data_IF_772252192595
#
_entry.id   IF_772252192595
#
_cell.length_a   1.000
_cell.length_b   1.000
_cell.length_c   1.000
_cell.angle_alpha   90.00
_cell.angle_beta   90.00
_cell.angle_gamma   90.00
#
_symmetry.space_group_name_H-M   'P 1'
#
loop_
_entity.id
_entity.type
_entity.pdbx_description
1 polymer ?
#
# COMPACT_ATOMS: atom_id res chain seq x y z
N UNK A 1 16.16 -26.51 8.54
CA UNK A 1 16.63 -25.30 7.80
C UNK A 1 16.20 -23.92 8.98
N UNK A 2 17.16 -23.43 8.99
CA UNK A 2 16.99 -22.64 10.69
C UNK A 2 16.86 -21.46 9.99
N UNK A 3 16.26 -20.46 9.94
CA UNK A 3 16.16 -18.98 9.55
C UNK A 3 16.21 -17.86 10.83
N UNK A 4 17.88 -17.75 11.21
CA UNK A 4 17.67 -16.47 12.00
C UNK A 4 17.38 -15.37 11.95
N UNK A 5 16.48 -15.02 12.82
CA UNK A 5 15.93 -13.43 12.65
C UNK A 5 16.24 -12.53 13.96
N UNK A 6 16.42 -10.96 13.41
CA UNK A 6 16.94 -10.27 14.53
C UNK A 6 15.86 -9.17 14.52
N UNK A 7 15.28 -9.32 15.87
CA UNK A 7 14.15 -8.49 16.29
C UNK A 7 14.71 -7.21 17.58
N UNK A 8 15.07 -5.84 16.57
CA UNK A 8 15.58 -4.96 17.78
C UNK A 8 14.13 -4.03 17.92
N UNK A 9 12.94 -5.04 17.98
CA UNK A 9 12.26 -3.77 18.48
C UNK A 9 11.39 -4.60 19.83
N UNK A 10 11.84 -3.66 20.47
CA UNK A 10 11.23 -4.05 22.19
C UNK A 10 10.15 -4.10 22.14
N UNK A 11 9.76 -4.92 23.17
CA UNK A 11 8.77 -5.72 23.52
C UNK A 11 6.75 -5.37 23.05
N UNK A 12 7.06 -3.68 22.76
CA UNK A 12 5.86 -3.15 21.83
C UNK A 12 6.17 -2.16 20.76
N UNK A 13 7.33 -2.20 20.61
CA UNK A 13 8.18 -1.08 19.09
C UNK A 13 7.75 -1.67 18.04
N UNK A 14 7.02 -3.18 17.67
CA UNK A 14 7.34 -3.49 16.25
C UNK A 14 6.53 -2.00 15.62
N UNK A 15 6.73 -1.76 14.42
CA UNK A 15 5.64 -0.73 13.35
C UNK A 15 4.66 -1.45 12.85
N UNK A 16 3.72 -1.10 12.85
CA UNK A 16 2.03 -1.92 12.07
C UNK A 16 2.08 -0.99 10.97
N UNK A 17 2.54 -2.45 9.98
CA UNK A 17 2.57 -2.23 8.57
C UNK A 17 1.26 -2.59 7.77
N UNK A 18 0.50 -1.80 6.52
CA UNK A 18 -0.56 -2.71 6.42
C UNK A 18 -0.47 -3.15 4.73
N UNK A 19 -0.72 -3.87 4.16
CA UNK A 19 -0.65 -4.33 2.28
C UNK A 19 -1.94 -3.76 1.72
N UNK A 20 -1.77 -2.81 0.58
CA UNK A 20 -2.65 -2.59 -0.34
C UNK A 20 -2.86 -3.17 -1.26
N UNK A 21 -3.96 -4.16 -1.39
CA UNK A 21 -4.06 -4.97 -2.45
C UNK A 21 -4.85 -4.88 -3.60
N UNK A 22 -4.42 -4.88 -4.69
CA UNK A 22 -5.29 -4.86 -5.89
C UNK A 22 -6.02 -5.84 -6.82
N UNK A 23 -6.71 -5.97 -6.63
CA UNK A 23 -7.22 -7.55 -7.75
C UNK A 23 -6.89 -6.32 -9.41
N UNK A 24 -6.08 -7.29 -9.68
CA UNK A 24 -5.60 -6.35 -11.53
C UNK A 24 -3.72 -6.23 -11.46
N UNK A 25 -3.76 -5.84 -12.65
CA UNK A 25 -2.23 -5.25 -12.62
C UNK A 25 -2.12 -3.16 -12.50
N UNK A 26 -1.15 -3.00 -12.03
CA UNK A 26 -1.11 -1.27 -12.16
C UNK A 26 -0.08 -0.97 -12.93
N UNK A 27 -0.19 -0.66 -14.30
CA UNK A 27 0.02 -0.27 -15.76
C UNK A 27 0.66 1.46 -15.43
N UNK A 28 1.98 0.98 -15.37
CA UNK A 28 2.84 2.54 -15.44
C UNK A 28 2.72 3.22 -17.06
N UNK A 29 2.96 4.39 -17.00
CA UNK A 29 3.51 5.43 -18.50
C UNK A 29 4.46 4.83 -18.90
N UNK A 30 4.56 4.44 -19.85
CA UNK A 30 5.57 4.33 -21.21
C UNK A 30 6.50 5.06 -20.77
N UNK A 31 6.81 6.34 -20.39
CA UNK A 31 7.60 7.42 -20.26
C UNK A 31 8.16 6.84 -18.69
N UNK A 32 7.76 6.13 -18.23
CA UNK A 32 8.25 5.70 -16.64
C UNK A 32 8.71 4.22 -16.75
N UNK A 33 8.30 3.18 -17.25
CA UNK A 33 8.52 2.23 -18.15
C UNK A 33 8.53 1.39 -16.47
N UNK A 34 9.43 0.51 -15.89
CA UNK A 34 9.69 -0.32 -14.82
C UNK A 34 10.22 0.64 -13.63
N UNK A 35 10.30 1.98 -13.77
CA UNK A 35 11.35 2.98 -12.58
C UNK A 35 10.32 2.90 -11.62
N UNK A 36 9.12 2.49 -11.31
CA UNK A 36 8.14 2.84 -10.16
C UNK A 36 8.35 3.56 -8.64
N UNK A 37 10.11 2.96 -8.74
CA UNK A 37 10.72 3.68 -7.31
C UNK A 37 10.51 4.83 -6.84
N UNK A 38 9.71 5.09 -4.99
CA UNK A 38 9.91 5.82 -4.77
C UNK A 38 8.97 7.31 -5.89
N UNK A 39 8.00 6.65 -7.00
CA UNK A 39 7.07 7.51 -7.45
C UNK A 39 5.98 7.23 -6.89
N UNK A 40 5.09 8.32 -6.86
CA UNK A 40 3.72 9.07 -6.25
C UNK A 40 2.88 8.01 -7.36
N UNK A 41 1.86 6.75 -6.65
CA UNK A 41 1.06 6.42 -7.75
C UNK A 41 -0.04 6.59 -7.37
N UNK A 42 -0.51 7.41 -6.14
CA UNK A 42 -1.76 7.75 -5.85
C UNK A 42 -2.29 8.22 -4.75
N UNK A 43 -3.25 8.32 -4.51
CA UNK A 43 -3.65 8.74 -3.28
C UNK A 43 -4.79 7.75 -2.41
N UNK A 44 -4.45 7.80 -1.08
CA UNK A 44 -5.02 6.74 -0.52
C UNK A 44 -5.80 7.30 0.94
N UNK A 45 -7.21 7.43 1.00
CA UNK A 45 -7.84 7.97 1.75
C UNK A 45 -8.46 7.06 2.56
N UNK A 46 -9.04 7.32 4.22
CA UNK A 46 -9.55 6.92 4.60
C UNK A 46 -10.32 7.83 5.18
N UNK A 47 -11.82 7.38 5.29
CA UNK A 47 -12.61 7.82 5.79
C UNK A 47 -13.56 7.13 6.67
N UNK A 48 -13.84 7.59 7.90
CA UNK A 48 -14.01 7.07 9.57
C UNK A 48 -15.48 8.05 9.55
N UNK A 49 -16.94 7.37 9.06
CA UNK A 49 -17.89 7.54 9.62
C UNK A 49 -18.51 6.61 10.65
N UNK A 50 -19.59 6.92 11.16
CA UNK A 50 -20.00 6.47 12.87
C UNK A 50 -20.14 4.88 13.30
N UNK A 51 -20.16 4.30 11.78
CA UNK A 51 -19.74 2.68 11.77
C UNK A 51 -18.89 2.31 10.91
N UNK A 52 -18.54 2.64 10.20
CA UNK A 52 -18.11 1.88 8.96
C UNK A 52 -16.99 2.63 8.64
N UNK A 53 -15.54 2.03 8.84
CA UNK A 53 -14.25 2.85 7.52
C UNK A 53 -14.24 1.88 6.17
N UNK A 54 -14.22 2.91 5.43
CA UNK A 54 -14.08 3.36 3.92
C UNK A 54 -12.72 3.62 3.79
N UNK A 55 -11.97 2.69 2.69
CA UNK A 55 -10.60 3.06 2.08
C UNK A 55 -11.20 3.58 1.05
N UNK A 56 -10.76 4.79 -0.32
CA UNK A 56 -10.93 5.07 -1.10
C UNK A 56 -9.56 5.05 -2.11
N UNK A 57 -9.03 4.77 -2.75
CA UNK A 57 -7.63 4.44 -3.72
C UNK A 57 -7.66 5.20 -4.89
N UNK A 58 -7.39 6.59 -5.55
CA UNK A 58 -7.22 7.41 -6.67
C UNK A 58 -6.00 7.00 -7.02
N UNK A 59 -6.35 6.43 -8.50
CA UNK A 59 -4.86 5.95 -9.11
C UNK A 59 -4.63 6.36 -10.80
N UNK A 60 -4.84 7.62 -10.74
CA UNK A 60 -4.71 8.38 -12.29
C UNK A 60 -6.00 8.76 -12.11
N UNK A 61 -6.92 8.70 -13.29
CA UNK A 61 -8.26 8.59 -13.73
C UNK A 61 -9.71 7.89 -12.59
N UNK A 62 -8.55 6.71 -11.97
CA UNK A 62 -9.38 5.29 -11.39
C UNK A 62 -9.62 5.76 -10.09
N UNK A 63 -10.96 5.66 -9.65
CA UNK A 63 -11.21 5.46 -8.11
C UNK A 63 -11.39 4.00 -7.76
N UNK A 64 -10.94 3.68 -6.61
CA UNK A 64 -11.64 2.05 -6.18
C UNK A 64 -11.67 2.45 -4.77
N UNK A 65 -12.53 1.42 -4.25
CA UNK A 65 -13.47 1.61 -3.30
C UNK A 65 -12.63 0.32 -2.63
N UNK A 66 -12.18 -0.30 -1.52
CA UNK A 66 -11.41 -0.76 -0.45
C UNK A 66 -11.86 -0.76 0.92
N UNK A 67 -11.80 -2.28 1.50
CA UNK A 67 -12.19 -2.48 2.26
C UNK A 67 -11.22 -3.10 3.33
N UNK A 68 -10.57 -2.72 5.15
CA UNK A 68 -9.71 -3.40 5.51
C UNK A 68 -9.93 -4.94 6.03
N UNK A 69 -9.24 -5.28 5.98
CA UNK A 69 -9.32 -7.32 5.95
C UNK A 69 -8.20 -7.63 7.12
N UNK A 70 -8.91 -8.11 7.93
CA UNK A 70 -7.61 -8.78 9.24
C UNK A 70 -7.11 -10.26 8.24
N UNK A 71 -5.70 -10.39 8.42
CA UNK A 71 -4.85 -11.60 8.13
C UNK A 71 -5.17 -12.62 8.58
N UNK A 72 -5.95 -14.13 8.07
CA UNK A 72 -5.19 -15.35 9.03
C UNK A 72 -4.59 -15.78 9.96
N UNK A 73 -3.01 -15.51 9.12
CA UNK A 73 -1.46 -15.28 8.97
C UNK A 73 -1.08 -14.43 9.50
N UNK A 74 -0.73 -13.47 10.27
CA UNK A 74 -0.08 -12.40 9.89
C UNK A 74 1.32 -12.41 9.49
N UNK A 75 1.86 -11.77 9.00
CA UNK A 75 3.19 -11.40 7.93
C UNK A 75 3.80 -10.68 8.70
N UNK A 76 5.28 -11.03 9.15
CA UNK A 76 6.58 -10.16 9.37
C UNK A 76 7.58 -9.33 8.32
N UNK A 77 7.26 -8.35 8.82
CA UNK A 77 8.09 -7.26 7.56
C UNK A 77 9.95 -7.63 7.70
N UNK A 78 10.74 -8.13 6.50
CA UNK A 78 11.97 -8.31 7.25
C UNK A 78 12.76 -7.74 5.84
N UNK A 79 13.77 -6.81 6.44
CA UNK A 79 14.56 -6.20 5.62
C UNK A 79 16.11 -6.98 5.78
N UNK A 80 16.20 -7.06 4.70
CA UNK A 80 18.00 -7.65 4.46
C UNK A 80 18.59 -6.78 4.47
N UNK A 81 19.76 -6.88 5.69
CA UNK A 81 21.16 -6.01 5.76
C UNK A 81 21.99 -6.53 4.49
N UNK A 82 22.41 -6.17 3.64
CA UNK A 82 23.64 -6.08 2.95
C UNK A 82 25.07 -6.02 3.84
N UNK A 83 25.87 -6.70 4.41
CA UNK A 83 27.10 -6.74 4.43
C UNK A 83 27.94 -5.84 3.28
N UNK A 84 28.41 -4.68 4.18
CA UNK A 84 29.59 -4.28 2.83
C UNK A 84 30.38 -4.84 1.96
N UNK A 85 30.52 -4.77 0.99
CA UNK A 85 31.59 -5.71 0.27
C UNK A 85 33.10 -5.78 0.61
N UNK A 86 33.34 -6.36 1.80
CA UNK A 86 35.06 -6.28 2.10
C UNK A 86 35.28 -7.34 3.19
N UNK A 87 34.20 -8.00 3.90
CA UNK A 87 34.51 -8.79 5.44
C UNK A 87 34.29 -10.25 4.84
N UNK A 88 35.65 -10.64 4.61
CA UNK A 88 35.77 -12.23 4.10
C UNK A 88 35.50 -13.11 5.21
N UNK A 89 34.26 -12.78 6.11
CA UNK A 89 33.63 -14.05 6.71
C UNK A 89 32.06 -13.76 6.81
N UNK A 90 31.84 -15.23 6.32
CA UNK A 90 30.71 -15.93 6.57
C UNK A 90 29.12 -15.46 5.78
N UNK A 91 28.94 -16.00 4.55
CA UNK A 91 27.77 -15.86 4.31
C UNK A 91 26.31 -15.77 5.01
N UNK A 92 26.60 -15.33 6.32
CA UNK A 92 25.54 -14.96 7.53
C UNK A 92 24.29 -14.36 6.96
N UNK A 93 23.30 -14.29 6.06
CA UNK A 93 21.99 -13.24 5.62
C UNK A 93 21.77 -12.82 7.13
N UNK A 94 22.17 -11.40 7.49
CA UNK A 94 21.58 -11.03 8.38
C UNK A 94 20.34 -10.37 7.90
N UNK A 95 19.01 -10.59 8.58
CA UNK A 95 17.35 -10.45 8.47
C UNK A 95 17.00 -9.80 9.72
N UNK A 96 16.31 -8.48 9.26
CA UNK A 96 16.46 -7.56 10.65
C UNK A 96 14.61 -7.45 10.69
N UNK A 97 13.67 -7.58 11.78
CA UNK A 97 12.40 -7.50 11.82
C UNK A 97 12.08 -5.80 11.67
N UNK A 98 11.32 -5.28 11.14
CA UNK A 98 11.47 -4.27 10.72
C UNK A 98 9.38 -3.74 11.20
N UNK A 99 9.08 -4.88 10.98
CA UNK A 99 7.22 -4.69 11.38
C UNK A 99 6.59 -5.98 11.11
N UNK A 100 5.77 -5.50 11.58
CA UNK A 100 4.06 -6.79 11.28
C UNK A 100 3.10 -6.59 10.94
N UNK A 101 2.67 -6.94 9.64
CA UNK A 101 1.48 -6.75 8.73
C UNK A 101 -0.02 -7.80 9.35
N UNK A 102 -0.74 -6.98 10.10
CA UNK A 102 -2.05 -7.92 10.68
C UNK A 102 -3.32 -7.92 9.78
N UNK A 103 -3.27 -6.56 9.15
CA UNK A 103 -4.41 -6.37 8.14
C UNK A 103 -3.96 -5.93 7.00
N UNK A 104 -4.81 -6.08 5.41
CA UNK A 104 -4.41 -5.36 4.39
C UNK A 104 -5.69 -4.75 4.22
N UNK A 105 -5.62 -3.55 3.31
CA UNK A 105 -6.65 -2.84 2.69
C UNK A 105 -7.27 -3.60 0.91
N UNK A 106 -7.96 -4.25 0.86
CA UNK A 106 -8.23 -4.77 -0.57
C UNK A 106 -9.13 -4.33 -0.96
N UNK A 107 -8.21 -4.03 -2.47
CA UNK A 107 -9.49 -3.00 -3.75
C UNK A 107 -9.78 -4.50 -4.57
N UNK A 108 -11.20 -5.02 -4.00
CA UNK A 108 -11.62 -6.32 -5.51
C UNK A 108 -12.46 -6.04 -6.29
N UNK A 109 -13.24 -4.65 -6.11
CA UNK A 109 -14.30 -4.10 -6.97
C UNK A 109 -12.99 -3.49 -8.44
N UNK A 110 -13.95 -3.61 -9.33
CA UNK A 110 -13.51 -3.00 -10.70
C UNK A 110 -13.11 -1.20 -10.15
N UNK A 111 -12.17 -0.89 -10.71
CA UNK A 111 -11.95 0.61 -10.40
C UNK A 111 -13.41 1.45 -11.40
N UNK A 112 -13.53 2.69 -11.22
CA UNK A 112 -14.49 3.52 -11.87
C UNK A 112 -14.22 4.46 -12.22
N UNK A 113 -14.17 5.19 -13.17
CA UNK A 113 -13.64 6.09 -14.02
C UNK A 113 -14.23 7.84 -13.33
N UNK A 114 -13.35 8.04 -12.45
CA UNK A 114 -13.40 9.67 -12.12
C UNK A 114 -14.41 10.96 -13.38
N UNK A 115 -15.49 10.37 -13.60
CA UNK A 115 -16.05 11.48 -14.37
C UNK A 115 -16.49 12.86 -13.79
N UNK A 116 -16.08 13.68 -14.42
CA UNK A 116 -16.02 15.28 -14.12
C UNK A 116 -17.86 15.34 -14.36
N UNK A 117 -18.89 15.51 -13.29
CA UNK A 117 -19.84 16.52 -13.64
C UNK A 117 -20.33 17.03 -14.35
N UNK A 118 -21.01 17.77 -15.70
CA UNK A 118 -20.98 18.51 -16.33
C UNK A 118 -21.57 20.03 -15.14
N UNK A 119 -21.22 21.17 -15.43
CA UNK A 119 -21.52 22.12 -14.55
C UNK A 119 -22.69 22.41 -15.43
N UNK A 120 -24.30 22.03 -14.74
CA UNK A 120 -25.48 22.57 -14.87
C UNK A 120 -25.35 24.30 -14.91
N UNK A 121 -25.40 24.54 -15.81
CA UNK A 121 -25.63 26.16 -16.38
C UNK A 121 -26.39 26.36 -15.76
N UNK A 122 -27.60 27.14 -14.97
CA UNK A 122 -28.66 27.53 -14.27
C UNK A 122 -28.83 28.25 -15.05
N UNK A 123 -30.02 28.18 -16.07
CA UNK A 123 -31.13 28.45 -16.96
C UNK A 123 -31.28 29.72 -16.46
N UNK A 124 -30.90 30.91 -16.25
CA UNK A 124 -31.87 32.37 -15.88
C UNK A 124 -32.71 32.17 -16.34
N UNK A 125 -33.60 32.12 -15.66
CA UNK A 125 -35.26 32.51 -16.55
C UNK A 125 -34.98 34.20 -16.76
N UNK A 126 -35.40 34.02 -18.08
CA UNK A 126 -35.42 35.67 -18.36
C UNK A 126 -36.99 35.90 -18.30
N UNK A 127 -37.18 37.22 -17.71
CA UNK A 127 -38.34 37.48 -17.29
C UNK A 127 -40.10 37.40 -17.65
#
# INVERSE_FOLDING_TARGET
MEIKVKCNCGVENCSEWAILELQGVVESQPSIANQIRGLEIGRLCCSSSSSQVNYTFTVGYHELSGTKVSLKKPLLVLKKNKQEEGSVSNNEVDLEVIGIIRHKILFKNRPKAIISRPQVKDKKASD
#
